data_IF_780734800051
#
_entry.id   IF_780734800051
#
_cell.length_a   1.000
_cell.length_b   1.000
_cell.length_c   1.000
_cell.angle_alpha   90.00
_cell.angle_beta   90.00
_cell.angle_gamma   90.00
#
_symmetry.space_group_name_H-M   'P 1'
#
loop_
_entity.id
_entity.type
_entity.pdbx_description
1 polymer ?
#
# COMPACT_ATOMS: atom_id res chain seq x y z
N UNK A 1 16.40 17.45 -2.76
CA UNK A 1 15.32 17.23 -3.36
C UNK A 1 13.96 16.65 -2.33
N UNK A 2 13.06 16.73 -1.71
CA UNK A 2 12.15 16.22 -1.04
C UNK A 2 12.76 15.59 0.58
N UNK A 3 13.41 17.10 1.07
CA UNK A 3 14.08 16.73 2.34
C UNK A 3 13.18 16.45 3.69
N UNK A 4 12.25 16.27 3.21
CA UNK A 4 10.99 15.06 4.63
C UNK A 4 10.76 13.44 4.31
N UNK A 5 11.57 13.31 2.98
CA UNK A 5 12.10 11.76 2.98
C UNK A 5 13.22 11.01 3.82
N UNK A 6 13.87 12.10 4.25
CA UNK A 6 15.25 11.75 5.02
C UNK A 6 14.30 11.83 6.17
N UNK A 7 14.86 10.45 7.24
CA UNK A 7 15.07 9.98 8.22
C UNK A 7 15.97 10.64 9.21
N UNK A 8 15.46 10.86 10.73
CA UNK A 8 16.33 11.84 11.38
C UNK A 8 18.09 11.56 11.04
N UNK A 9 18.08 10.01 11.66
CA UNK A 9 19.33 9.46 11.06
C UNK A 9 20.34 9.70 9.73
N UNK A 10 19.45 10.02 8.61
CA UNK A 10 19.93 10.69 7.22
C UNK A 10 19.81 11.98 7.44
N UNK A 11 19.44 12.70 7.99
CA UNK A 11 19.68 14.30 8.56
C UNK A 11 20.79 14.36 9.45
N UNK A 12 20.79 13.68 10.10
CA UNK A 12 22.04 14.33 11.10
C UNK A 12 23.27 13.48 10.47
N UNK A 13 23.50 12.96 9.44
CA UNK A 13 24.42 12.95 9.06
C UNK A 13 25.34 13.84 7.98
N UNK A 14 23.81 15.01 7.62
CA UNK A 14 24.57 16.29 6.82
C UNK A 14 24.71 17.19 7.94
N UNK A 15 24.52 17.02 8.76
CA UNK A 15 24.62 18.53 10.22
C UNK A 15 26.40 18.61 10.21
N UNK A 16 26.91 17.49 10.74
CA UNK A 16 28.59 18.19 10.44
C UNK A 16 28.97 18.82 9.20
N UNK A 17 29.02 18.58 8.11
CA UNK A 17 29.44 19.19 6.80
C UNK A 17 28.69 20.20 6.78
N UNK A 18 27.86 20.72 7.39
CA UNK A 18 26.69 22.30 6.69
C UNK A 18 27.27 22.60 7.88
N UNK A 19 27.74 22.30 9.24
CA UNK A 19 28.55 22.94 10.38
C UNK A 19 30.16 23.73 9.56
N UNK A 20 31.30 23.18 9.24
CA UNK A 20 32.02 23.03 8.99
C UNK A 20 32.18 23.87 7.57
N UNK A 21 30.94 23.90 6.99
CA UNK A 21 31.17 24.64 6.11
C UNK A 21 31.35 24.20 4.34
N UNK A 22 31.39 23.03 4.48
CA UNK A 22 32.14 22.26 3.54
C UNK A 22 31.21 22.07 2.18
N UNK A 23 29.64 21.88 2.80
CA UNK A 23 28.71 21.78 1.86
C UNK A 23 28.07 23.45 2.14
N UNK A 24 27.41 23.45 1.24
CA UNK A 24 25.80 24.56 1.24
C UNK A 24 24.86 23.96 1.32
N UNK A 25 23.68 23.83 1.74
CA UNK A 25 22.65 23.01 2.05
C UNK A 25 21.99 23.66 1.48
N UNK A 26 20.81 22.96 0.33
CA UNK A 26 19.99 23.74 -0.09
C UNK A 26 18.35 22.63 -0.48
N UNK A 27 17.86 22.76 0.76
CA UNK A 27 16.77 21.61 0.87
C UNK A 27 15.26 22.05 0.23
N UNK A 28 14.85 21.38 -0.66
CA UNK A 28 12.83 21.64 -1.19
C UNK A 28 12.25 20.40 -0.60
N UNK A 29 11.44 20.83 -0.48
CA UNK A 29 9.87 20.55 0.78
C UNK A 29 8.48 20.97 -0.15
N UNK A 30 7.49 20.53 -0.01
CA UNK A 30 6.03 20.59 -0.24
C UNK A 30 5.42 20.51 1.74
N UNK A 31 6.28 19.81 1.85
CA UNK A 31 5.93 20.20 3.38
C UNK A 31 6.07 20.69 4.59
N UNK A 32 5.45 21.28 5.43
CA UNK A 32 6.06 21.68 6.36
C UNK A 32 7.36 21.73 7.33
N UNK A 33 8.50 22.13 6.57
CA UNK A 33 9.92 22.25 7.48
C UNK A 33 10.21 21.78 9.07
N UNK A 34 8.68 22.52 9.75
CA UNK A 34 9.05 22.31 10.91
C UNK A 34 8.76 20.72 11.45
N UNK A 35 7.91 20.23 11.12
CA UNK A 35 7.76 19.31 11.24
C UNK A 35 9.04 17.84 10.78
N UNK A 36 9.18 17.93 9.52
CA UNK A 36 9.54 17.28 8.62
C UNK A 36 11.72 17.18 9.00
N UNK A 37 12.11 18.12 9.23
CA UNK A 37 13.35 18.70 9.51
C UNK A 37 13.67 18.84 10.65
N UNK A 38 14.80 17.86 11.31
CA UNK A 38 15.25 18.07 12.80
C UNK A 38 15.69 19.60 12.89
N UNK A 39 15.37 19.83 14.10
CA UNK A 39 15.63 20.50 14.50
C UNK A 39 17.46 21.63 14.59
N UNK A 40 18.09 20.62 14.48
CA UNK A 40 19.62 21.34 14.40
C UNK A 40 19.90 21.89 13.20
N UNK A 41 19.53 20.82 12.55
CA UNK A 41 19.47 21.55 10.92
C UNK A 41 18.81 22.28 10.39
N UNK A 42 17.48 22.69 10.68
CA UNK A 42 16.50 23.62 10.49
C UNK A 42 17.35 25.05 11.11
N UNK A 43 17.99 24.61 12.36
CA UNK A 43 18.50 26.25 12.92
C UNK A 43 19.34 26.57 12.44
N UNK A 44 19.88 26.03 11.44
CA UNK A 44 21.52 26.19 10.48
C UNK A 44 20.62 27.14 8.76
N UNK A 45 19.52 26.73 8.57
CA UNK A 45 18.93 27.10 7.61
C UNK A 45 18.19 27.91 7.49
N UNK A 46 18.03 29.17 6.51
CA UNK A 46 16.90 29.88 5.94
C UNK A 46 15.87 29.36 5.53
N UNK A 47 14.57 29.43 5.84
CA UNK A 47 13.44 28.79 5.10
C UNK A 47 12.62 30.18 4.70
N UNK A 48 12.46 29.60 3.32
CA UNK A 48 11.95 30.38 2.52
C UNK A 48 10.74 29.73 1.62
N UNK A 49 9.48 30.38 1.84
CA UNK A 49 8.02 30.12 1.28
C UNK A 49 8.11 30.70 0.13
N UNK A 50 7.92 29.33 -0.62
CA UNK A 50 7.88 29.82 -2.16
C UNK A 50 6.22 29.85 -2.54
N UNK A 51 5.63 30.15 -2.78
CA UNK A 51 3.86 30.46 -3.65
C UNK A 51 3.86 29.96 -4.87
N UNK A 52 2.75 29.08 -4.97
CA UNK A 52 2.67 28.78 -6.55
C UNK A 52 2.54 30.07 -7.32
N UNK A 53 3.03 30.15 -8.79
CA UNK A 53 2.84 30.34 -9.84
C UNK A 53 1.32 31.15 -10.25
N UNK A 54 1.40 32.38 -10.47
CA UNK A 54 -0.49 32.61 -11.61
C UNK A 54 0.20 32.35 -12.75
N UNK A 55 -1.03 32.57 -13.47
CA UNK A 55 -1.32 32.23 -14.77
C UNK A 55 -0.37 32.50 -15.61
N UNK A 56 -0.17 34.25 -15.58
CA UNK A 56 0.28 35.01 -16.40
C UNK A 56 2.27 34.67 -16.12
N UNK A 57 2.49 34.17 -14.92
CA UNK A 57 4.21 33.65 -15.12
C UNK A 57 4.59 32.31 -15.49
N UNK A 58 3.05 31.38 -15.82
CA UNK A 58 3.45 30.59 -16.04
C UNK A 58 3.29 30.39 -17.41
N UNK A 59 2.14 31.32 -18.39
CA UNK A 59 2.35 32.07 -19.35
C UNK A 59 3.87 31.76 -20.16
N UNK A 60 4.84 33.30 -19.06
CA UNK A 60 5.86 33.88 -19.40
C UNK A 60 7.05 32.76 -19.60
N UNK A 61 6.98 31.43 -18.85
CA UNK A 61 8.03 30.45 -18.55
C UNK A 61 7.58 29.62 -19.50
N UNK A 62 6.52 29.09 -20.01
CA UNK A 62 5.77 28.40 -21.49
C UNK A 62 6.66 29.22 -22.75
N UNK A 63 6.24 30.49 -22.48
CA UNK A 63 6.68 31.32 -23.88
C UNK A 63 8.50 31.32 -24.38
N UNK A 64 9.02 31.81 -22.90
CA UNK A 64 10.27 31.11 -22.89
C UNK A 64 10.90 30.23 -23.30
N UNK A 65 10.48 28.83 -23.05
CA UNK A 65 10.85 27.75 -23.07
C UNK A 65 10.81 27.18 -25.08
N UNK A 66 9.54 28.13 -25.46
CA UNK A 66 9.18 27.89 -26.78
C UNK A 66 10.46 29.00 -27.43
N UNK A 67 10.85 30.28 -27.12
CA UNK A 67 11.90 30.32 -27.94
C UNK A 67 13.47 30.50 -27.50
N UNK A 68 13.71 29.79 -26.53
CA UNK A 68 14.93 28.86 -25.64
C UNK A 68 15.77 27.98 -26.99
N UNK A 69 17.13 28.22 -28.12
CA UNK A 69 17.21 27.58 -28.68
C UNK A 69 18.16 26.58 -27.82
N UNK A 70 18.92 26.88 -26.65
CA UNK A 70 19.50 26.39 -26.11
C UNK A 70 19.35 24.98 -24.80
N UNK A 71 18.27 25.74 -24.26
CA UNK A 71 17.51 24.85 -23.25
C UNK A 71 16.23 24.41 -23.29
N UNK A 72 15.73 24.80 -24.53
CA UNK A 72 14.08 25.01 -24.54
C UNK A 72 14.18 24.19 -25.94
N UNK A 73 12.36 24.61 -25.98
CA UNK A 73 12.37 23.73 -27.50
C UNK A 73 12.21 24.65 -29.33
N UNK A 74 12.66 25.98 -29.53
CA UNK A 74 13.09 26.87 -29.90
C UNK A 74 13.80 26.01 -31.43
N UNK A 75 14.53 25.10 -31.08
CA UNK A 75 14.35 24.67 -32.67
C UNK A 75 13.96 23.65 -33.07
N UNK A 76 12.64 23.12 -32.83
CA UNK A 76 12.00 22.61 -33.03
C UNK A 76 10.64 23.81 -33.75
N UNK A 77 10.51 24.89 -33.76
CA UNK A 77 9.91 26.00 -34.10
C UNK A 77 8.92 25.44 -33.80
N UNK A 78 8.03 25.49 -32.94
CA UNK A 78 6.77 25.50 -32.41
C UNK A 78 6.02 26.75 -32.00
N UNK A 79 4.55 26.47 -32.48
CA UNK A 79 3.51 27.59 -32.59
C UNK A 79 2.16 26.78 -32.01
N UNK A 80 2.17 27.68 -30.71
CA UNK A 80 1.30 27.07 -29.71
C UNK A 80 0.07 28.49 -30.15
N UNK A 81 -1.13 27.60 -29.97
CA UNK A 81 -2.08 28.47 -30.14
C UNK A 81 -2.36 29.94 -28.90
N UNK A 82 -3.49 30.61 -29.03
CA UNK A 82 -3.72 31.27 -28.15
C UNK A 82 -4.43 31.00 -26.71
N UNK A 83 -5.39 30.15 -27.16
CA UNK A 83 -6.20 29.19 -26.30
C UNK A 83 -5.72 28.09 -25.30
N UNK A 84 -4.75 27.53 -26.71
CA UNK A 84 -3.54 26.68 -25.88
C UNK A 84 -2.33 26.84 -24.86
N UNK A 85 -2.18 27.59 -25.29
CA UNK A 85 -1.59 28.65 -24.16
C UNK A 85 -2.20 29.06 -22.88
N UNK A 86 -3.47 29.49 -22.87
CA UNK A 86 -3.93 30.00 -21.83
C UNK A 86 -4.94 28.47 -20.80
N UNK A 87 -4.90 27.39 -21.25
CA UNK A 87 -5.16 26.32 -21.31
C UNK A 87 -4.25 25.43 -20.06
N UNK A 88 -2.96 25.95 -21.15
CA UNK A 88 -1.90 25.14 -20.54
C UNK A 88 -1.27 25.74 -19.07
N UNK A 89 -1.62 27.24 -18.79
CA UNK A 89 -0.85 28.08 -17.68
C UNK A 89 -2.48 27.59 -16.56
N UNK A 90 -3.48 27.42 -17.38
CA UNK A 90 -4.79 27.50 -16.18
C UNK A 90 -4.74 26.12 -15.57
N UNK A 91 -4.29 24.74 -16.49
CA UNK A 91 -3.82 23.82 -15.84
C UNK A 91 -3.01 23.21 -15.10
N UNK A 92 -1.90 23.72 -15.05
CA UNK A 92 -0.51 23.98 -14.12
C UNK A 92 -1.13 24.36 -12.95
N UNK A 93 -1.87 24.97 -12.28
CA UNK A 93 -2.45 25.39 -11.14
C UNK A 93 -1.31 25.88 -9.93
N UNK A 94 -0.29 26.46 -10.91
CA UNK A 94 0.92 27.19 -9.84
C UNK A 94 2.38 26.35 -10.13
N UNK A 95 2.22 25.43 -10.78
CA UNK A 95 3.57 24.34 -11.12
C UNK A 95 3.66 24.56 -12.49
N UNK A 96 5.00 25.57 -12.95
CA UNK A 96 5.24 25.31 -14.00
C UNK A 96 6.07 24.00 -14.72
N UNK A 97 6.24 23.07 -14.24
CA UNK A 97 6.33 21.83 -14.85
C UNK A 97 5.47 21.16 -15.26
N UNK A 98 4.60 21.34 -15.02
CA UNK A 98 3.14 20.57 -15.22
C UNK A 98 2.99 21.25 -16.88
N UNK A 99 3.00 22.44 -17.32
CA UNK A 99 2.64 23.24 -18.42
C UNK A 99 3.91 22.58 -19.57
N UNK A 100 5.51 22.71 -19.10
CA UNK A 100 6.73 22.74 -19.33
C UNK A 100 6.44 21.20 -19.99
N UNK A 101 6.12 20.03 -19.15
CA UNK A 101 5.86 18.71 -19.52
C UNK A 101 5.06 18.09 -20.80
N UNK A 102 3.33 19.16 -20.36
CA UNK A 102 2.77 18.72 -21.33
C UNK A 102 2.87 19.37 -23.16
N UNK A 103 3.50 21.08 -22.87
CA UNK A 103 4.01 21.36 -24.34
C UNK A 103 4.98 20.82 -24.77
N UNK A 104 5.97 19.79 -23.85
CA UNK A 104 7.34 19.11 -24.42
C UNK A 104 6.71 18.12 -25.30
N UNK A 105 6.40 17.63 -24.43
CA UNK A 105 4.87 16.54 -25.11
C UNK A 105 4.43 16.77 -26.96
N UNK A 106 3.57 17.41 -26.50
CA UNK A 106 2.74 17.95 -27.50
C UNK A 106 3.48 18.33 -28.96
N UNK A 107 4.61 19.12 -28.23
CA UNK A 107 5.70 19.76 -29.65
C UNK A 107 6.08 18.50 -30.08
N UNK A 108 6.57 17.36 -29.31
CA UNK A 108 7.67 16.02 -29.58
C UNK A 108 6.48 15.12 -30.43
N UNK A 109 5.03 15.00 -29.94
CA UNK A 109 3.86 14.17 -30.51
C UNK A 109 3.33 15.24 -32.33
N UNK A 110 3.65 16.05 -32.03
CA UNK A 110 3.20 17.26 -33.55
C UNK A 110 4.23 16.57 -35.04
N UNK A 111 4.11 16.22 -35.74
CA UNK A 111 4.72 16.46 -37.12
C UNK A 111 4.81 17.45 -37.29
N UNK A 112 6.14 18.33 -37.97
CA UNK A 112 6.28 19.38 -38.94
C UNK A 112 5.49 19.82 -40.10
N UNK A 113 5.07 20.20 -40.12
CA UNK A 113 3.89 20.84 -41.33
C UNK A 113 4.94 21.30 -42.86
N UNK A 114 4.07 21.35 -43.36
CA UNK A 114 4.50 22.00 -45.51
C UNK A 114 5.73 23.40 -44.93
N UNK A 115 4.72 23.94 -43.86
CA UNK A 115 5.41 25.16 -43.61
C UNK A 115 6.61 25.22 -43.06
N UNK A 116 7.10 24.32 -42.12
CA UNK A 116 8.40 23.93 -41.36
C UNK A 116 8.40 24.52 -39.84
N UNK A 117 6.93 24.28 -39.53
CA UNK A 117 7.11 24.18 -38.08
C UNK A 117 5.56 23.00 -37.48
N UNK A 118 5.51 23.29 -36.04
CA UNK A 118 4.60 22.54 -35.72
C UNK A 118 3.67 23.04 -34.86
N UNK A 119 2.83 22.90 -35.12
CA UNK A 119 0.97 23.41 -34.86
C UNK A 119 0.52 23.24 -33.75
N UNK A 120 0.65 23.39 -32.34
CA UNK A 120 0.28 22.68 -31.60
C UNK A 120 -1.02 23.57 -31.13
N UNK A 121 -2.14 22.62 -31.00
CA UNK A 121 -3.59 23.25 -30.76
C UNK A 121 -4.11 23.04 -29.52
N UNK A 122 -5.38 23.51 -28.90
CA UNK A 122 -5.71 23.14 -28.23
C UNK A 122 -6.50 21.83 -27.70
N UNK A 123 -6.86 20.88 -28.79
CA UNK A 123 -7.25 19.72 -29.22
C UNK A 123 -6.02 18.83 -29.04
N UNK A 124 -4.77 18.83 -29.32
CA UNK A 124 -3.67 18.21 -29.27
C UNK A 124 -3.14 18.16 -27.49
N UNK A 125 -2.89 19.06 -27.02
CA UNK A 125 -2.69 19.45 -25.26
C UNK A 125 -3.60 18.92 -24.79
N UNK A 126 -4.97 18.99 -24.91
CA UNK A 126 -5.81 18.38 -24.45
C UNK A 126 -5.97 17.03 -24.40
N UNK A 127 -5.38 15.98 -25.52
CA UNK A 127 -5.06 14.82 -25.42
C UNK A 127 -3.89 14.26 -24.84
N UNK A 128 -2.93 15.30 -25.13
CA UNK A 128 -1.70 14.44 -24.62
C UNK A 128 -1.65 14.53 -22.98
N UNK A 129 -2.45 15.77 -22.53
CA UNK A 129 -3.11 15.92 -21.23
C UNK A 129 -3.71 14.45 -20.06
N UNK A 130 -4.93 14.39 -21.10
CA UNK A 130 -6.10 12.94 -20.78
C UNK A 130 -4.59 11.90 -20.59
N UNK A 131 -4.13 12.02 -21.37
CA UNK A 131 -2.87 10.68 -21.37
C UNK A 131 -1.88 11.09 -20.24
N UNK A 132 -1.94 11.73 -19.31
CA UNK A 132 -1.21 12.26 -18.11
C UNK A 132 -1.81 12.23 -16.96
N UNK A 133 -2.87 12.75 -16.80
CA UNK A 133 -3.84 12.61 -15.52
C UNK A 133 -3.87 11.33 -14.97
N UNK A 134 -3.89 10.43 -16.36
CA UNK A 134 -3.35 9.12 -15.57
C UNK A 134 -1.81 8.74 -14.15
N UNK A 135 -1.65 10.08 -14.63
CA UNK A 135 -0.12 9.88 -13.26
C UNK A 135 0.14 10.16 -12.56
N UNK A 136 -0.29 11.24 -12.09
CA UNK A 136 -0.59 11.85 -10.65
C UNK A 136 -1.60 11.38 -9.94
N UNK A 137 -1.71 10.86 -8.49
CA UNK A 137 -1.11 11.47 -7.93
C UNK A 137 -0.70 9.86 -6.29
N UNK A 138 0.56 9.72 -6.38
CA UNK A 138 1.09 8.81 -5.45
C UNK A 138 1.38 8.79 -4.36
N UNK A 139 1.17 9.74 -3.72
CA UNK A 139 1.98 10.62 -2.42
C UNK A 139 0.93 11.29 -1.42
N UNK A 140 0.07 11.82 -2.37
CA UNK A 140 -1.35 12.59 -1.06
C UNK A 140 -2.25 11.50 -0.76
N UNK A 141 -3.20 12.57 0.15
CA UNK A 141 -4.11 11.70 0.90
C UNK A 141 -4.61 11.01 0.15
N UNK A 142 -5.24 11.14 -0.85
CA UNK A 142 -6.02 10.41 -2.41
C UNK A 142 -5.13 8.96 -2.25
N UNK A 143 -3.93 8.81 -2.08
CA UNK A 143 -3.92 7.64 -2.66
C UNK A 143 -4.17 6.60 -1.10
N UNK A 144 -4.23 7.23 0.12
CA UNK A 144 -5.21 6.59 1.40
C UNK A 144 -6.13 6.45 1.54
N UNK A 145 -7.21 7.39 0.96
CA UNK A 145 -8.43 7.83 0.44
C UNK A 145 -9.12 6.50 -0.29
N UNK A 146 -8.15 6.27 -1.35
CA UNK A 146 -9.12 5.60 -1.91
C UNK A 146 -8.54 3.65 -1.97
N UNK A 147 -7.31 3.63 -1.49
CA UNK A 147 -7.07 2.03 -0.95
C UNK A 147 -8.25 1.90 0.27
N UNK A 148 -8.34 2.82 0.92
CA UNK A 148 -9.14 2.75 2.14
C UNK A 148 -10.82 2.35 1.81
N UNK A 149 -10.83 3.06 0.65
CA UNK A 149 -12.50 3.01 -0.40
C UNK A 149 -12.27 1.73 -0.62
N UNK A 150 -11.50 1.32 -1.30
CA UNK A 150 -11.43 -0.32 -2.12
C UNK A 150 -11.63 -1.22 -0.96
N UNK A 151 -10.76 -0.99 0.19
CA UNK A 151 -10.61 -1.76 1.13
C UNK A 151 -12.29 -2.25 2.20
N UNK A 152 -12.93 -1.07 2.28
CA UNK A 152 -13.85 -0.68 2.86
C UNK A 152 -14.90 -1.43 2.19
N UNK A 153 -14.98 -0.98 0.65
CA UNK A 153 -16.06 -1.50 -0.27
C UNK A 153 -16.45 -3.25 -0.65
N UNK A 154 -15.35 -3.59 -0.83
CA UNK A 154 -14.92 -4.94 -0.45
C UNK A 154 -15.20 -5.85 1.13
N UNK A 155 -14.97 -5.62 2.05
CA UNK A 155 -15.19 -6.00 3.25
C UNK A 155 -16.72 -5.53 3.60
N UNK A 156 -17.28 -4.74 2.94
CA UNK A 156 -18.73 -4.60 2.59
C UNK A 156 -19.58 -4.84 1.81
N UNK A 157 -18.96 -6.05 0.77
CA UNK A 157 -19.44 -7.10 0.03
C UNK A 157 -20.02 -6.29 -1.25
N UNK A 158 -19.50 -5.55 -1.47
CA UNK A 158 -19.76 -4.39 -2.82
C UNK A 158 -18.92 -4.66 -3.90
N UNK A 159 -19.10 -5.43 -4.71
CA UNK A 159 -18.52 -5.68 -6.01
C UNK A 159 -17.99 -4.23 -6.72
N UNK A 160 -19.11 -3.94 -7.01
CA UNK A 160 -19.21 -2.57 -7.68
C UNK A 160 -18.31 -1.70 -7.41
N UNK A 161 -18.64 -0.92 -6.15
CA UNK A 161 -18.14 0.03 -5.76
C UNK A 161 -16.50 -0.51 -5.44
N UNK A 162 -16.24 -1.72 -5.20
CA UNK A 162 -14.76 -2.43 -5.12
C UNK A 162 -14.21 -2.17 -6.53
N UNK A 163 -14.77 -2.57 -7.75
CA UNK A 163 -14.30 -2.40 -8.89
C UNK A 163 -14.00 -0.77 -9.33
N UNK A 164 -15.08 -0.19 -8.81
CA UNK A 164 -15.12 1.46 -9.28
C UNK A 164 -13.13 1.40 -8.39
N UNK A 165 -13.31 1.77 -7.54
CA UNK A 165 -12.00 2.30 -6.55
C UNK A 165 -11.08 1.67 -7.02
N UNK A 166 -11.08 0.38 -7.34
CA UNK A 166 -10.03 -0.49 -7.95
C UNK A 166 -9.31 -0.17 -9.47
N UNK A 167 -10.26 0.45 -10.20
CA UNK A 167 -10.40 1.09 -11.71
C UNK A 167 -9.79 2.56 -11.57
N UNK A 168 -10.45 3.11 -10.73
CA UNK A 168 -9.74 4.70 -10.32
C UNK A 168 -8.31 4.60 -9.59
N UNK A 169 -7.85 3.77 -8.91
CA UNK A 169 -6.22 3.18 -8.51
C UNK A 169 -5.42 2.93 -9.98
N UNK A 170 -6.03 2.10 -10.85
CA UNK A 170 -5.04 1.62 -11.49
C UNK A 170 -5.04 2.79 -12.72
N UNK A 171 -6.44 3.26 -13.06
CA UNK A 171 -6.28 5.08 -14.21
C UNK A 171 -5.60 6.10 -13.09
N UNK A 172 -5.15 5.86 -11.88
CA UNK A 172 -4.33 7.03 -11.76
C UNK A 172 -3.03 6.78 -11.27
N UNK A 173 -2.50 5.09 -11.56
CA UNK A 173 -1.47 4.97 -12.06
C UNK A 173 -0.63 4.48 -10.65
N UNK A 174 -1.38 3.79 -9.76
CA UNK A 174 -0.66 3.26 -9.00
C UNK A 174 0.15 2.35 -8.49
N UNK A 175 0.60 2.02 -7.71
CA UNK A 175 1.76 0.27 -7.64
C UNK A 175 0.45 -0.86 -7.89
N UNK A 176 0.94 -1.27 -8.89
CA UNK A 176 -0.24 -2.33 -9.00
C UNK A 176 -0.06 -3.58 -7.51
N UNK A 177 1.66 -3.89 -7.29
CA UNK A 177 1.78 -4.32 -6.25
C UNK A 177 0.94 -4.02 -4.94
N UNK A 178 0.75 -2.92 -4.73
CA UNK A 178 0.42 -2.14 -3.98
C UNK A 178 -0.96 -2.50 -3.54
N UNK A 179 -1.75 -2.98 -4.74
CA UNK A 179 -3.31 -2.63 -4.68
C UNK A 179 -3.03 -4.34 -3.98
N UNK A 180 -2.08 -5.37 -4.89
CA UNK A 180 -2.47 -6.58 -4.72
C UNK A 180 -1.89 -6.86 -3.43
N UNK A 181 -1.24 -6.27 -2.28
CA UNK A 181 -0.43 -6.27 -1.10
C UNK A 181 -2.15 -6.51 -0.31
N UNK A 182 -2.58 -5.13 -0.57
CA UNK A 182 -3.85 -4.96 -0.13
C UNK A 182 -5.00 -5.86 0.14
N UNK A 183 -5.26 -6.53 -1.73
CA UNK A 183 -6.05 -7.49 -1.35
C UNK A 183 -5.55 -8.78 -0.73
N UNK A 184 -4.32 -9.03 -0.28
CA UNK A 184 -3.71 -10.51 -0.23
C UNK A 184 -4.22 -10.47 1.62
N UNK A 185 -3.64 -8.78 1.95
CA UNK A 185 -4.09 -8.58 3.57
C UNK A 185 -5.70 -8.53 3.89
N UNK A 186 -6.84 -7.77 2.97
CA UNK A 186 -8.32 -8.45 2.75
C UNK A 186 -8.73 -9.55 3.31
N UNK A 187 -7.83 -11.19 2.25
CA UNK A 187 -7.73 -12.71 2.12
C UNK A 187 -8.27 -12.73 3.27
N UNK A 188 -6.80 -12.33 4.57
CA UNK A 188 -6.61 -13.03 5.73
C UNK A 188 -7.67 -12.45 6.74
N UNK A 189 -8.02 -11.03 6.78
CA UNK A 189 -8.66 -10.10 7.59
C UNK A 189 -10.15 -10.19 7.84
N UNK A 190 -10.83 -10.15 6.80
CA UNK A 190 -11.95 -9.86 6.46
C UNK A 190 -12.82 -11.32 5.54
N UNK A 191 -12.12 -11.54 5.10
CA UNK A 191 -12.55 -13.07 4.46
C UNK A 191 -12.06 -14.17 5.55
N UNK A 192 -10.76 -14.52 5.49
CA UNK A 192 -10.22 -15.41 6.36
C UNK A 192 -10.98 -16.75 6.53
N UNK A 193 -11.22 -17.45 7.31
CA UNK A 193 -11.41 -18.91 6.99
C UNK A 193 -12.87 -18.94 6.88
N UNK A 194 -13.74 -17.98 6.70
CA UNK A 194 -15.30 -18.22 5.96
C UNK A 194 -14.92 -19.00 4.58
N UNK A 195 -13.63 -18.37 3.51
CA UNK A 195 -13.83 -18.63 2.58
C UNK A 195 -12.26 -18.65 1.94
N UNK A 196 -11.67 -20.46 2.78
CA UNK A 196 -10.11 -20.39 2.79
C UNK A 196 -9.40 -20.10 1.00
N UNK A 197 -10.24 -20.31 -0.02
CA UNK A 197 -9.35 -19.84 -1.20
C UNK A 197 -9.43 -18.73 -1.52
N UNK A 198 -9.68 -17.76 -0.39
CA UNK A 198 -10.04 -15.88 -1.21
C UNK A 198 -8.14 -15.83 -0.96
N UNK A 199 -7.09 -16.14 0.10
CA UNK A 199 -5.56 -15.92 0.02
C UNK A 199 -4.97 -16.69 -0.83
N UNK A 200 -5.19 -17.55 -1.19
CA UNK A 200 -4.87 -18.33 -2.91
C UNK A 200 -5.20 -17.61 -3.97
N UNK A 201 -6.19 -17.34 -4.11
CA UNK A 201 -7.02 -16.39 -5.13
C UNK A 201 -5.89 -14.71 -5.31
N UNK A 202 -5.92 -14.36 -4.16
CA UNK A 202 -4.79 -13.22 -4.02
C UNK A 202 -3.56 -13.03 -4.41
N UNK A 203 -2.69 -14.50 -3.93
CA UNK A 203 -1.90 -14.64 -4.09
C UNK A 203 -1.56 -15.19 -5.90
N UNK A 204 -2.13 -15.39 -6.43
CA UNK A 204 -2.36 -16.12 -7.20
C UNK A 204 -2.27 -14.67 -8.68
N UNK A 205 -2.95 -13.88 -8.33
CA UNK A 205 -3.62 -12.49 -8.22
C UNK A 205 -2.20 -11.59 -8.71
N UNK A 206 -1.72 -11.45 -7.10
CA UNK A 206 -0.44 -10.90 -7.26
C UNK A 206 0.59 -11.12 -7.84
N UNK A 207 0.76 -12.93 -8.37
CA UNK A 207 1.63 -13.54 -9.19
C UNK A 207 0.98 -13.29 -10.53
N UNK A 208 0.08 -13.75 -10.73
CA UNK A 208 0.02 -12.88 -12.14
C UNK A 208 0.45 -11.51 -12.60
N UNK A 209 0.33 -10.55 -11.72
CA UNK A 209 0.54 -9.38 -11.97
C UNK A 209 1.50 -9.22 -12.39
N UNK A 210 2.25 -9.33 -11.61
CA UNK A 210 3.86 -9.50 -11.29
C UNK A 210 4.36 -10.20 -12.57
N UNK A 211 3.98 -11.54 -12.99
CA UNK A 211 4.06 -12.12 -14.52
C UNK A 211 4.00 -11.56 -15.47
N UNK A 212 2.43 -11.05 -15.80
CA UNK A 212 1.92 -10.46 -17.24
C UNK A 212 2.76 -8.97 -17.22
N UNK A 213 2.54 -8.07 -15.87
CA UNK A 213 2.73 -6.57 -16.33
C UNK A 213 1.47 -5.91 -16.79
N UNK A 214 1.71 -4.59 -16.88
CA UNK A 214 0.30 -3.64 -16.71
C UNK A 214 0.17 -3.20 -18.20
N UNK A 215 -0.81 -3.32 -18.77
CA UNK A 215 -2.14 -3.09 -18.55
C UNK A 215 -2.89 -4.41 -17.99
N UNK A 216 -2.51 -5.66 -18.58
CA UNK A 216 -3.14 -6.68 -18.79
C UNK A 216 -3.63 -7.41 -17.52
N UNK A 217 -2.47 -7.52 -16.67
CA UNK A 217 -2.41 -7.24 -14.87
C UNK A 217 -3.52 -7.17 -14.27
N UNK A 218 -4.22 -5.92 -14.33
CA UNK A 218 -5.45 -5.26 -14.31
C UNK A 218 -7.02 -6.41 -14.17
N UNK A 219 -6.55 -7.12 -14.54
CA UNK A 219 -7.56 -8.22 -14.92
C UNK A 219 -7.33 -9.07 -14.22
N UNK A 220 -6.56 -9.73 -13.84
CA UNK A 220 -6.19 -10.30 -12.84
C UNK A 220 -6.39 -9.68 -11.18
N UNK A 221 -6.11 -8.28 -10.97
CA UNK A 221 -6.40 -7.92 -9.94
C UNK A 221 -7.92 -7.96 -9.89
N UNK A 222 -9.16 -7.21 -10.50
CA UNK A 222 -10.50 -7.32 -11.25
C UNK A 222 -10.79 -8.66 -10.84
N UNK A 223 -10.15 -9.84 -11.24
CA UNK A 223 -11.00 -11.32 -10.70
C UNK A 223 -10.91 -11.55 -9.09
N UNK A 224 -9.52 -11.14 -8.48
CA UNK A 224 -9.73 -11.00 -7.19
C UNK A 224 -10.24 -10.06 -6.14
N UNK A 225 -10.14 -9.07 -7.08
CA UNK A 225 -11.21 -8.21 -6.14
C UNK A 225 -12.59 -8.47 -5.74
N UNK A 226 -12.84 -8.84 -7.28
CA UNK A 226 -14.58 -9.62 -7.32
C UNK A 226 -14.82 -10.73 -6.42
N UNK A 227 -13.72 -12.06 -6.55
CA UNK A 227 -14.24 -12.76 -5.46
C UNK A 227 -13.85 -12.47 -4.30
N UNK A 228 -13.37 -11.38 -3.64
CA UNK A 228 -12.90 -11.01 -2.19
C UNK A 228 -14.35 -10.33 -1.77
N UNK A 229 -14.87 -9.81 -2.62
CA UNK A 229 -15.80 -8.68 -2.50
C UNK A 229 -17.50 -9.96 -2.18
N UNK A 230 -17.28 -10.90 -3.43
CA UNK A 230 -18.25 -11.27 -3.35
C UNK A 230 -18.10 -12.75 -2.03
N UNK A 231 -17.07 -12.72 -1.11
CA UNK A 231 -17.17 -13.89 -0.30
C UNK A 231 -17.69 -13.95 0.73
N UNK A 232 -17.87 -15.09 1.70
CA UNK A 232 -18.19 -14.80 2.87
C UNK A 232 -17.67 -13.98 3.72
N UNK A 233 -17.63 -13.06 4.46
CA UNK A 233 -16.93 -12.62 5.34
C UNK A 233 -16.63 -13.12 7.03
N UNK A 234 -15.47 -13.18 7.62
CA UNK A 234 -15.14 -13.39 9.07
C UNK A 234 -13.85 -13.25 8.99
N UNK A 235 -13.72 -12.18 10.21
CA UNK A 235 -12.27 -12.19 11.04
C UNK A 235 -11.41 -12.76 12.44
N UNK A 236 -12.62 -13.85 12.19
CA UNK A 236 -12.21 -14.78 13.34
C UNK A 236 -11.04 -14.68 13.83
N UNK A 237 -10.46 -15.52 12.83
CA UNK A 237 -8.32 -15.82 12.56
C UNK A 237 -7.67 -14.30 13.42
N UNK A 238 -7.88 -13.12 12.37
CA UNK A 238 -7.75 -11.49 13.16
C UNK A 238 -7.65 -11.16 13.80
N UNK A 239 -9.01 -11.33 14.55
CA UNK A 239 -9.69 -11.43 16.11
C UNK A 239 -8.71 -11.86 16.90
N UNK A 240 -8.60 -13.47 16.93
CA UNK A 240 -8.02 -14.49 17.64
C UNK A 240 -6.52 -14.14 17.76
N UNK A 241 -5.65 -13.71 17.06
CA UNK A 241 -4.53 -13.34 16.75
C UNK A 241 -4.91 -12.07 17.43
N UNK A 242 -5.24 -11.50 17.39
CA UNK A 242 -4.75 -9.85 18.17
C UNK A 242 -5.43 -9.61 19.77
N UNK A 243 -5.87 -11.10 20.24
CA UNK A 243 -6.26 -11.01 21.44
C UNK A 243 -4.85 -12.01 22.30
N UNK A 244 -5.08 -12.44 21.35
CA UNK A 244 -3.71 -13.55 21.91
C UNK A 244 -2.09 -12.96 21.81
N UNK A 245 -2.25 -11.83 21.04
CA UNK A 245 -0.83 -10.87 20.75
C UNK A 245 -1.43 -9.81 22.56
N UNK A 246 -2.13 -9.81 22.87
CA UNK A 246 -2.66 -8.84 23.49
C UNK A 246 -2.39 -9.40 25.62
N UNK A 247 -2.81 -11.05 25.08
CA UNK A 247 -2.23 -11.58 26.24
C UNK A 247 -1.38 -12.12 26.48
N UNK A 248 -0.24 -11.94 25.85
CA UNK A 248 1.15 -12.24 25.66
C UNK A 248 1.95 -11.11 26.16
N UNK A 249 1.26 -9.95 26.14
CA UNK A 249 1.51 -8.53 26.42
C UNK A 249 1.47 -8.22 27.77
N UNK A 250 0.71 -8.55 28.20
CA UNK A 250 -0.11 -8.20 29.44
C UNK A 250 -0.06 -9.17 30.66
N UNK A 251 0.16 -11.09 30.06
CA UNK A 251 0.52 -12.03 31.20
C UNK A 251 1.64 -12.14 31.27
N UNK A 252 2.28 -12.62 32.57
CA UNK A 252 3.57 -13.01 32.81
C UNK A 252 4.28 -14.00 31.64
N UNK A 253 5.12 -14.13 31.71
CA UNK A 253 5.83 -14.96 30.89
C UNK A 253 6.02 -16.26 31.31
N UNK A 254 5.23 -17.06 30.57
CA UNK A 254 5.22 -18.47 31.83
C UNK A 254 5.69 -19.28 30.48
N UNK A 255 6.01 -20.60 31.52
CA UNK A 255 6.67 -21.22 30.76
C UNK A 255 6.17 -22.60 29.88
N UNK A 256 6.66 -22.84 28.52
CA UNK A 256 5.88 -23.32 27.74
C UNK A 256 5.57 -25.05 28.72
N UNK A 257 4.29 -25.17 28.56
CA UNK A 257 3.93 -26.74 29.32
C UNK A 257 5.34 -27.86 28.82
N UNK A 258 5.39 -28.41 30.29
CA UNK A 258 6.73 -29.55 29.94
C UNK A 258 6.08 -31.01 28.95
N UNK A 259 5.15 -31.39 28.93
CA UNK A 259 4.43 -32.15 27.81
C UNK A 259 4.98 -31.52 26.10
N UNK A 260 4.63 -30.19 25.99
CA UNK A 260 5.14 -29.61 24.77
C UNK A 260 6.93 -29.15 24.64
N UNK A 261 7.44 -28.92 25.64
CA UNK A 261 8.59 -28.83 25.71
C UNK A 261 9.70 -30.30 24.52
N UNK A 262 10.46 -29.49 23.45
CA UNK A 262 11.27 -30.38 22.84
C UNK A 262 12.60 -31.50 23.92
N UNK A 263 12.41 -32.79 23.89
CA UNK A 263 13.72 -33.46 24.79
C UNK A 263 14.84 -33.70 23.88
N UNK A 264 15.56 -32.79 23.62
CA UNK A 264 16.51 -33.29 22.76
C UNK A 264 17.69 -33.84 23.29
N UNK A 265 18.18 -33.13 24.35
CA UNK A 265 19.61 -34.03 24.83
C UNK A 265 19.22 -34.82 26.23
N UNK A 266 19.81 -35.39 26.55
CA UNK A 266 20.22 -36.04 27.62
C UNK A 266 19.33 -35.06 29.00
N UNK A 267 19.96 -34.36 29.35
CA UNK A 267 19.69 -33.72 30.26
C UNK A 267 17.56 -33.18 30.35
N UNK A 268 17.76 -32.76 28.71
CA UNK A 268 16.20 -32.28 28.94
C UNK A 268 15.78 -33.47 28.88
N UNK A 269 15.78 -34.93 28.92
CA UNK A 269 14.72 -36.15 29.23
C UNK A 269 14.67 -36.18 30.45
N UNK A 270 16.28 -36.03 30.99
CA UNK A 270 15.99 -36.08 33.06
C UNK A 270 14.96 -34.89 33.33
N UNK A 271 14.89 -34.32 32.86
CA UNK A 271 14.09 -33.24 33.58
C UNK A 271 12.73 -32.92 33.03
N UNK A 272 12.04 -34.05 32.37
CA UNK A 272 11.14 -34.09 31.95
C UNK A 272 10.37 -34.09 31.12
N UNK A 273 11.30 -33.11 29.79
CA UNK A 273 10.63 -32.47 28.65
C UNK A 273 9.75 -33.82 28.14
N UNK A 274 8.78 -33.53 26.91
CA UNK A 274 7.84 -34.13 26.42
C UNK A 274 7.18 -35.51 27.25
N UNK A 275 7.27 -35.47 28.47
CA UNK A 275 6.91 -36.12 29.47
C UNK A 275 5.34 -36.31 29.74
N UNK A 276 4.45 -37.10 28.94
CA UNK A 276 3.05 -36.85 29.21
C UNK A 276 2.14 -36.44 27.67
N UNK A 277 3.09 -36.27 26.54
CA UNK A 277 2.89 -35.46 24.98
C UNK A 277 2.03 -37.34 24.56
N UNK A 278 1.05 -36.42 24.16
CA UNK A 278 0.19 -37.53 23.42
C UNK A 278 0.05 -37.12 21.84
N UNK A 279 0.74 -37.89 21.52
CA UNK A 279 1.19 -38.09 20.16
C UNK A 279 -0.20 -38.19 19.05
N UNK A 280 -1.04 -37.42 18.73
CA UNK A 280 -2.24 -37.57 17.76
C UNK A 280 -2.79 -38.55 16.99
N UNK A 281 -1.78 -38.45 16.14
CA UNK A 281 -1.52 -39.55 14.96
C UNK A 281 -2.09 -41.17 15.38
N UNK A 282 -1.50 -41.42 16.95
CA UNK A 282 -1.81 -42.33 17.86
C UNK A 282 -2.99 -42.92 18.15
N UNK A 283 -3.90 -41.64 18.33
CA UNK A 283 -5.42 -41.30 18.47
C UNK A 283 -6.40 -42.05 17.76
N UNK A 284 -7.46 -42.49 17.68
CA UNK A 284 -9.39 -42.95 17.23
C UNK A 284 -9.42 -40.75 16.70
N UNK A 285 -9.43 -41.31 15.38
CA UNK A 285 -9.77 -39.89 14.57
C UNK A 285 -8.55 -38.99 14.81
N UNK A 286 -7.21 -39.54 14.77
CA UNK A 286 -6.06 -38.44 14.87
C UNK A 286 -6.12 -37.21 15.67
N UNK A 287 -6.65 -37.32 16.70
CA UNK A 287 -6.81 -36.50 17.50
C UNK A 287 -6.73 -36.61 19.53
N UNK A 288 -5.66 -36.44 19.98
CA UNK A 288 -5.49 -36.21 21.58
C UNK A 288 -5.56 -34.98 22.38
N UNK A 289 -7.23 -34.56 22.91
CA UNK A 289 -7.04 -33.66 24.07
C UNK A 289 -5.76 -33.57 25.12
N UNK A 290 -5.16 -32.67 24.88
CA UNK A 290 -4.24 -32.01 26.02
C UNK A 290 -4.61 -30.44 26.25
N UNK A 291 -4.58 -30.15 27.54
CA UNK A 291 -4.21 -29.01 28.10
C UNK A 291 -2.68 -28.02 27.30
N UNK A 292 -2.69 -27.51 26.24
CA UNK A 292 -1.60 -27.21 25.40
C UNK A 292 -1.39 -25.74 25.85
N UNK A 293 -2.15 -24.85 26.67
CA UNK A 293 -1.90 -23.57 27.03
C UNK A 293 -1.81 -23.24 28.30
N UNK A 294 -0.18 -22.60 28.96
CA UNK A 294 0.32 -22.51 30.45
C UNK A 294 -0.92 -22.63 31.40
N UNK A 295 -0.99 -23.29 32.25
CA UNK A 295 -1.66 -23.21 33.58
C UNK A 295 -2.68 -21.59 33.66
N UNK A 296 -2.25 -20.85 33.80
CA UNK A 296 -3.04 -19.49 33.41
C UNK A 296 -3.96 -19.12 32.73
N UNK A 297 -3.75 -19.90 31.82
CA UNK A 297 -4.57 -19.27 30.16
C UNK A 297 -5.47 -20.82 29.93
N UNK A 298 -5.32 -21.91 30.69
CA UNK A 298 -5.82 -22.91 30.68
C UNK A 298 -7.71 -22.60 30.57
N UNK A 299 -8.44 -23.33 29.82
CA UNK A 299 -9.73 -22.69 29.09
C UNK A 299 -10.20 -21.29 28.57
N UNK A 300 -8.82 -20.81 28.34
CA UNK A 300 -9.08 -18.91 27.36
C UNK A 300 -9.38 -20.15 26.12
N UNK A 301 -10.02 -19.19 25.29
CA UNK A 301 -10.57 -19.71 24.01
C UNK A 301 -9.77 -18.09 23.10
N UNK A 302 -9.26 -18.12 22.40
CA UNK A 302 -9.25 -17.40 21.04
C UNK A 302 -9.76 -17.15 19.78
N UNK A 303 -9.81 -18.60 18.99
CA UNK A 303 -10.17 -18.53 18.12
C UNK A 303 -11.91 -19.01 18.21
N UNK A 304 -12.97 -18.13 17.85
CA UNK A 304 -14.14 -18.31 17.96
C UNK A 304 -14.93 -18.14 16.32
N UNK A 305 -15.09 -19.51 15.31
CA UNK A 305 -15.50 -19.41 14.55
C UNK A 305 -16.35 -18.98 14.38
N UNK A 306 -16.66 -18.40 13.13
CA UNK A 306 -18.36 -17.39 12.80
C UNK A 306 -19.06 -18.97 12.28
N UNK A 307 -20.38 -18.14 12.01
CA UNK A 307 -21.46 -19.29 11.15
C UNK A 307 -20.91 -18.78 9.71
N UNK A 308 -20.31 -18.38 9.07
CA UNK A 308 -20.00 -18.08 7.71
C UNK A 308 -19.17 -19.20 6.63
N UNK A 309 -19.70 -19.43 6.06
CA UNK A 309 -18.88 -19.93 5.00
C UNK A 309 -18.33 -21.19 5.08
N UNK A 310 -17.33 -21.27 5.20
CA UNK A 310 -16.84 -22.59 5.60
C UNK A 310 -16.01 -22.93 7.28
N UNK A 311 -16.51 -22.02 7.85
CA UNK A 311 -16.16 -21.54 9.29
C UNK A 311 -17.11 -22.49 9.93
N UNK A 312 -18.73 -22.39 9.27
CA UNK A 312 -19.50 -23.71 10.26
C UNK A 312 -18.72 -25.48 9.95
N UNK A 313 -18.35 -25.99 8.94
CA UNK A 313 -17.41 -27.05 9.00
C UNK A 313 -16.49 -26.91 9.98
N UNK A 314 -15.28 -25.86 10.16
CA UNK A 314 -14.83 -25.68 11.19
C UNK A 314 -15.04 -25.77 12.67
N UNK A 315 -16.42 -24.80 12.92
CA UNK A 315 -16.99 -24.97 14.19
C UNK A 315 -17.72 -26.25 14.68
N UNK A 316 -18.01 -26.90 13.59
CA UNK A 316 -18.31 -28.56 13.65
C UNK A 316 -17.40 -29.69 14.25
N UNK A 317 -16.24 -29.20 13.87
CA UNK A 317 -14.90 -29.96 13.83
C UNK A 317 -14.49 -29.80 15.22
N UNK A 318 -14.46 -28.39 15.74
CA UNK A 318 -13.57 -28.32 16.77
C UNK A 318 -14.57 -28.60 17.49
N UNK A 319 -16.01 -28.65 17.95
CA UNK A 319 -17.06 -28.73 18.68
C UNK A 319 -16.91 -30.52 18.90
N UNK A 320 -16.60 -31.33 17.73
CA UNK A 320 -16.52 -32.56 17.74
C UNK A 320 -15.31 -33.27 18.28
N UNK A 321 -14.05 -32.59 17.94
CA UNK A 321 -13.10 -33.02 18.85
C UNK A 321 -13.18 -32.69 20.75
N UNK A 322 -13.71 -31.20 20.56
CA UNK A 322 -13.08 -30.65 21.77
C UNK A 322 -14.55 -31.20 23.35
N UNK A 323 -15.47 -31.08 22.40
CA UNK A 323 -17.06 -31.05 23.84
C UNK A 323 -16.58 -32.04 24.68
N UNK A 324 -16.56 -33.62 24.78
CA UNK A 324 -16.21 -34.08 25.38
C UNK A 324 -15.28 -33.90 26.81
N UNK A 325 -13.57 -33.30 26.02
CA UNK A 325 -13.06 -32.60 27.16
C UNK A 325 -13.39 -31.36 27.73
N UNK A 326 -13.98 -30.26 27.15
CA UNK A 326 -14.62 -29.11 27.85
C UNK A 326 -15.31 -29.30 28.59
N UNK A 327 -16.41 -30.33 28.45
CA UNK A 327 -17.58 -30.98 29.56
C UNK A 327 -16.92 -31.83 31.25
N UNK A 328 -15.47 -32.22 30.60
CA UNK A 328 -15.05 -33.43 31.40
C UNK A 328 -14.37 -32.07 32.67
N UNK A 329 -14.09 -30.64 32.31
CA UNK A 329 -13.10 -29.95 33.20
C UNK A 329 -14.40 -28.64 33.82
N UNK A 330 -15.71 -28.79 33.90
CA UNK A 330 -16.79 -28.26 34.66
C UNK A 330 -17.00 -29.03 35.56
#
# INVERSE_FOLDING_TARGET
>A
DEVHRFNKAQQDVILPHVEEGIVSFIGATTENPSFEVIAPLLSRCRVFPLKPLDDEEIRDIVVRAMQDHEHGIGSLNVRVSKEALDYLAAMADGDARVSLNALELAAFGTNENEQGFREVTLEIIEDTVQHKAILYDAAGDQHYDTISALIKSVRGSDPDAAIYWLGRMIEAGEDPLFIARRLVILASEDVGLADPMGLPIAISAQQAVHFIGMPEGAITLAHACVYLATAPKSNSAYSALNLARQDARNTRNQPVPVHLRNPVTKLMKDMGHGEGYKYSHQYPGHFAPMNNLPDSLTGRRYYIPSDQGYEKTIANRLDEWWKAWREAQI
#
